data_IF_128757062803
#
_entry.id   IF_128757062803
#
_cell.length_a   1.000
_cell.length_b   1.000
_cell.length_c   1.000
_cell.angle_alpha   90.00
_cell.angle_beta   90.00
_cell.angle_gamma   90.00
#
_symmetry.space_group_name_H-M   'P 1'
#
loop_
_entity.id
_entity.type
_entity.pdbx_description
1 polymer ?
#
# COMPACT_ATOMS: atom_id res chain seq x y z
N UNK A 1 90.09 -17.42 -12.26
CA UNK A 1 89.35 -17.18 -11.39
C UNK A 1 88.26 -16.93 -12.09
N UNK A 2 86.90 -17.98 -11.56
CA UNK A 2 85.38 -17.91 -11.67
C UNK A 2 84.60 -17.42 -10.27
N UNK A 3 84.19 -16.23 -10.53
CA UNK A 3 82.93 -15.61 -9.34
C UNK A 3 81.83 -16.38 -9.42
N UNK A 4 81.50 -17.37 -8.55
CA UNK A 4 80.26 -17.85 -8.30
C UNK A 4 79.38 -17.03 -7.85
N UNK A 5 78.33 -16.32 -8.08
CA UNK A 5 77.91 -15.81 -6.98
C UNK A 5 76.35 -16.79 -7.12
N UNK A 6 76.28 -17.25 -5.89
CA UNK A 6 75.20 -17.95 -5.74
C UNK A 6 74.02 -16.92 -4.88
N UNK A 7 73.31 -15.97 -5.70
CA UNK A 7 72.21 -15.50 -5.78
C UNK A 7 71.14 -16.39 -4.74
N UNK A 8 71.44 -16.62 -3.69
CA UNK A 8 70.01 -17.17 -2.69
C UNK A 8 68.63 -16.34 -2.89
N UNK A 9 68.08 -16.16 -3.95
CA UNK A 9 66.91 -15.83 -3.75
C UNK A 9 66.45 -16.13 -2.44
N UNK A 10 65.64 -15.57 -1.81
CA UNK A 10 64.53 -15.92 -0.78
C UNK A 10 63.43 -16.29 -0.84
N UNK A 11 62.77 -17.81 -0.79
CA UNK A 11 61.58 -18.17 -0.86
C UNK A 11 60.74 -16.89 0.00
N UNK A 12 60.68 -15.76 0.52
CA UNK A 12 59.99 -14.98 0.52
C UNK A 12 59.72 -14.02 -0.47
N UNK A 13 60.36 -14.19 -1.36
CA UNK A 13 60.08 -13.12 -2.71
C UNK A 13 59.11 -13.65 -3.77
N UNK A 14 59.24 -15.34 -3.55
CA UNK A 14 58.46 -15.74 -4.47
C UNK A 14 56.57 -16.16 -3.88
N UNK A 15 56.90 -15.96 -2.27
CA UNK A 15 55.39 -16.00 -1.70
C UNK A 15 54.46 -14.48 -2.03
N UNK A 16 55.48 -13.41 -1.84
CA UNK A 16 55.24 -12.36 -1.92
C UNK A 16 54.60 -12.10 -3.54
N UNK A 17 55.18 -12.34 -4.36
CA UNK A 17 54.94 -12.61 -5.68
C UNK A 17 53.57 -13.33 -5.90
N UNK A 18 53.15 -14.64 -5.18
CA UNK A 18 52.59 -15.78 -5.76
C UNK A 18 50.87 -14.96 -4.90
N UNK A 19 51.40 -13.85 -3.30
CA UNK A 19 50.12 -13.44 -2.73
C UNK A 19 49.72 -12.06 -3.48
N UNK A 20 50.84 -11.52 -4.52
CA UNK A 20 50.35 -10.23 -5.13
C UNK A 20 49.63 -10.86 -6.50
N UNK A 21 49.93 -11.99 -7.01
CA UNK A 21 49.47 -11.96 -8.60
C UNK A 21 47.63 -12.88 -7.82
N UNK A 22 47.77 -13.63 -7.04
CA UNK A 22 46.18 -14.11 -6.45
C UNK A 22 45.49 -13.02 -5.98
N UNK A 23 46.26 -11.61 -5.07
CA UNK A 23 45.33 -10.47 -5.27
C UNK A 23 44.46 -9.76 -6.15
N UNK A 24 45.59 -9.93 -7.23
CA UNK A 24 45.15 -9.38 -8.68
C UNK A 24 44.21 -10.11 -9.83
N UNK A 25 44.45 -11.07 -9.44
CA UNK A 25 43.69 -12.29 -10.08
C UNK A 25 42.30 -11.97 -9.45
N UNK A 26 42.10 -11.70 -7.97
CA UNK A 26 40.84 -11.66 -7.04
C UNK A 26 40.32 -10.41 -7.40
N UNK A 27 40.99 -9.30 -7.84
CA UNK A 27 40.81 -7.87 -7.97
C UNK A 27 39.89 -7.69 -9.19
N UNK A 28 40.59 -8.28 -10.53
CA UNK A 28 40.18 -8.49 -11.73
C UNK A 28 38.91 -9.29 -11.79
N UNK A 29 38.96 -10.27 -11.21
CA UNK A 29 37.22 -11.03 -11.29
C UNK A 29 36.67 -10.22 -10.21
N UNK A 30 36.82 -9.84 -9.32
CA UNK A 30 36.00 -8.41 -8.17
C UNK A 30 35.21 -7.60 -9.18
N UNK A 31 36.39 -6.99 -9.99
CA UNK A 31 35.83 -5.61 -10.88
C UNK A 31 35.19 -6.23 -11.93
N UNK A 32 35.40 -6.87 -12.84
CA UNK A 32 34.36 -7.53 -14.02
C UNK A 32 33.03 -8.19 -13.65
N UNK A 33 32.79 -8.72 -12.36
CA UNK A 33 31.69 -8.95 -11.45
C UNK A 33 30.88 -7.54 -11.45
N UNK A 34 31.26 -6.64 -10.81
CA UNK A 34 30.89 -5.51 -10.51
C UNK A 34 30.26 -4.65 -11.77
N UNK A 35 31.35 -4.73 -12.81
CA UNK A 35 30.75 -4.17 -14.36
C UNK A 35 29.44 -5.03 -14.97
N UNK A 36 30.05 -6.41 -14.80
CA UNK A 36 28.73 -7.29 -15.26
C UNK A 36 27.02 -6.60 -14.17
N UNK A 37 27.48 -6.58 -12.93
CA UNK A 37 26.17 -5.83 -12.51
C UNK A 37 25.72 -4.49 -12.91
N UNK A 38 26.43 -3.80 -12.67
CA UNK A 38 26.19 -2.25 -13.67
C UNK A 38 25.70 -2.31 -14.94
N UNK A 39 26.07 -2.63 -15.75
CA UNK A 39 25.50 -3.57 -17.24
C UNK A 39 24.38 -3.65 -17.15
N UNK A 40 23.90 -5.40 -16.09
CA UNK A 40 22.74 -5.54 -15.76
C UNK A 40 21.70 -4.96 -15.65
N UNK A 41 21.80 -3.92 -14.82
CA UNK A 41 21.25 -2.86 -14.00
C UNK A 41 20.63 -1.69 -15.14
N UNK A 42 21.66 -1.13 -16.02
CA UNK A 42 21.15 -0.23 -17.18
C UNK A 42 20.45 -0.65 -17.98
N UNK A 43 20.65 -1.97 -18.33
CA UNK A 43 19.68 -3.01 -19.14
C UNK A 43 18.33 -2.87 -18.45
N UNK A 44 18.43 -3.68 -17.25
CA UNK A 44 16.79 -3.68 -16.28
C UNK A 44 16.10 -2.80 -16.12
N UNK A 45 16.76 -1.53 -16.32
CA UNK A 45 16.73 -0.02 -16.34
C UNK A 45 15.27 0.61 -17.45
N UNK A 46 16.16 -0.09 -18.57
CA UNK A 46 16.05 0.53 -19.78
C UNK A 46 14.88 0.04 -20.24
N UNK A 47 14.67 -1.63 -19.87
CA UNK A 47 13.52 -2.73 -20.69
C UNK A 47 12.54 -2.07 -19.49
N UNK A 48 11.99 -1.53 -18.23
CA UNK A 48 11.34 -1.45 -17.49
C UNK A 48 10.78 0.21 -18.15
N UNK A 49 12.02 0.88 -18.17
CA UNK A 49 11.78 2.29 -18.64
C UNK A 49 10.47 2.02 -20.02
N UNK A 50 11.17 1.41 -21.22
CA UNK A 50 10.50 1.15 -22.24
C UNK A 50 9.13 0.34 -22.25
N UNK A 51 9.11 -1.13 -21.01
CA UNK A 51 7.70 -1.60 -20.78
C UNK A 51 6.86 -0.36 -20.10
N UNK A 52 6.72 0.23 -19.35
CA UNK A 52 6.78 1.51 -19.18
C UNK A 52 5.77 2.47 -19.89
N UNK A 53 6.65 2.83 -21.00
CA UNK A 53 6.38 3.69 -21.92
C UNK A 53 5.28 3.22 -23.09
N UNK A 54 5.38 2.03 -22.85
CA UNK A 54 4.41 1.22 -24.15
C UNK A 54 2.86 0.79 -23.77
N UNK A 55 2.70 0.76 -21.98
CA UNK A 55 2.18 -0.08 -21.68
C UNK A 55 1.34 0.55 -20.16
N UNK A 56 2.06 1.65 -19.37
CA UNK A 56 1.46 2.38 -18.56
C UNK A 56 0.84 4.08 -19.01
N UNK A 57 -0.62 3.72 -18.26
CA UNK A 57 -0.75 5.71 -18.71
C UNK A 57 -0.29 6.51 -17.72
N UNK A 58 -0.12 7.90 -17.70
CA UNK A 58 0.35 8.90 -17.67
C UNK A 58 0.35 8.69 -16.14
N UNK A 59 -0.17 7.78 -15.31
CA UNK A 59 -0.04 7.87 -13.96
C UNK A 59 0.72 6.80 -13.27
N UNK A 60 1.97 5.86 -14.22
CA UNK A 60 2.54 4.97 -13.07
C UNK A 60 3.42 5.29 -12.38
N UNK A 61 3.89 4.70 -11.44
CA UNK A 61 4.59 5.62 -10.68
C UNK A 61 6.15 4.63 -9.75
N UNK A 62 7.14 4.96 -9.48
CA UNK A 62 8.23 3.73 -9.69
C UNK A 62 8.67 4.29 -7.94
N UNK A 63 8.43 3.21 -7.42
CA UNK A 63 8.81 3.02 -5.71
C UNK A 63 10.41 2.49 -5.31
N UNK A 64 11.21 3.26 -5.03
CA UNK A 64 12.69 2.74 -4.14
C UNK A 64 12.57 2.65 -3.11
N UNK A 65 13.79 2.23 -2.51
CA UNK A 65 13.92 1.96 -0.93
C UNK A 65 14.64 3.27 -0.60
N UNK A 66 14.20 3.62 0.50
CA UNK A 66 14.71 5.04 1.62
C UNK A 66 13.12 4.99 2.91
N UNK A 67 13.66 5.33 3.85
CA UNK A 67 12.95 4.88 5.24
C UNK A 67 11.85 5.39 4.91
N UNK A 68 10.02 5.11 5.32
CA UNK A 68 8.93 5.23 5.38
C UNK A 68 8.77 6.62 5.84
N UNK A 69 8.57 7.60 5.39
CA UNK A 69 8.19 8.77 5.42
C UNK A 69 7.92 9.57 4.17
N UNK A 70 7.13 9.79 3.32
CA UNK A 70 6.98 10.76 1.96
C UNK A 70 8.18 10.59 0.67
N UNK A 71 7.88 9.66 0.24
CA UNK A 71 9.08 10.02 -1.29
C UNK A 71 8.24 10.36 -2.26
N UNK A 72 9.38 10.45 -3.60
CA UNK A 72 9.27 10.11 -5.05
C UNK A 72 10.71 9.46 -5.32
N UNK A 73 10.32 9.04 -5.85
CA UNK A 73 12.18 8.39 -7.62
C UNK A 73 11.72 8.62 -8.28
N UNK A 74 12.94 9.26 -9.20
CA UNK A 74 13.32 9.00 -10.33
C UNK A 74 15.07 10.27 -10.27
N UNK A 75 16.37 10.23 -10.52
CA UNK A 75 17.15 8.76 -10.54
C UNK A 75 17.82 8.98 -9.16
N UNK A 76 18.60 7.75 -9.19
CA UNK A 76 19.77 7.55 -8.23
C UNK A 76 20.95 8.53 -8.72
N UNK A 77 21.29 9.63 -7.93
CA UNK A 77 22.62 9.75 -7.66
C UNK A 77 22.67 10.14 -5.79
N UNK A 78 23.71 9.69 -5.38
CA UNK A 78 24.08 9.55 -3.73
C UNK A 78 23.71 10.73 -2.85
N UNK A 79 23.50 11.62 -3.57
CA UNK A 79 23.05 12.92 -2.76
C UNK A 79 22.09 14.23 -3.34
N UNK A 80 21.13 14.41 -2.27
CA UNK A 80 20.41 15.40 -2.57
C UNK A 80 19.68 15.93 -1.19
N UNK A 81 19.06 17.11 -1.00
CA UNK A 81 18.62 17.31 0.60
C UNK A 81 17.15 17.56 0.65
N UNK A 82 16.59 17.10 2.14
CA UNK A 82 15.18 17.21 2.47
C UNK A 82 14.72 18.13 2.33
N UNK A 83 15.14 19.08 1.86
CA UNK A 83 14.21 20.79 1.43
C UNK A 83 13.64 20.90 0.20
N UNK A 84 14.19 19.78 -0.88
CA UNK A 84 13.76 19.79 -2.12
C UNK A 84 12.79 18.74 -2.37
N UNK A 85 12.57 17.82 -1.14
CA UNK A 85 11.37 16.73 -1.27
C UNK A 85 9.86 17.24 -1.85
N UNK A 86 9.64 18.46 -0.41
CA UNK A 86 8.48 18.13 -0.08
C UNK A 86 7.24 18.93 -0.72
N UNK A 87 7.25 19.52 -1.74
CA UNK A 87 6.24 19.73 -3.18
C UNK A 87 5.93 18.65 -3.42
N UNK A 88 6.67 17.96 -4.32
CA UNK A 88 6.23 16.50 -4.84
C UNK A 88 5.59 15.45 -4.19
N UNK A 89 5.83 15.08 -2.55
CA UNK A 89 5.03 14.32 -1.78
C UNK A 89 3.77 14.58 -1.82
N UNK A 90 3.14 16.06 -1.77
CA UNK A 90 1.65 16.93 -2.06
C UNK A 90 1.17 16.44 -3.63
N UNK A 91 1.82 16.31 -3.90
CA UNK A 91 1.02 15.94 -5.77
C UNK A 91 1.03 14.45 -5.48
N UNK A 92 1.24 13.54 -5.47
CA UNK A 92 1.81 11.70 -4.92
C UNK A 92 0.25 11.73 -3.78
N UNK A 93 -0.29 12.34 -3.13
CA UNK A 93 -1.81 11.78 -2.38
C UNK A 93 -2.68 12.27 -2.86
N UNK A 94 -2.82 12.79 -4.29
CA UNK A 94 -4.40 12.86 -4.80
C UNK A 94 -4.28 11.97 -5.96
N UNK A 95 -3.76 10.67 -6.29
CA UNK A 95 -4.20 9.68 -6.98
C UNK A 95 -3.36 8.16 -6.93
N UNK A 96 -4.32 7.48 -6.76
CA UNK A 96 -3.89 5.78 -6.75
C UNK A 96 -3.15 5.27 -8.20
N UNK A 97 -2.24 5.09 -7.72
CA UNK A 97 -1.57 4.50 -9.56
C UNK A 97 -1.74 3.09 -9.86
N UNK A 98 -2.58 3.04 -11.15
CA UNK A 98 -2.48 1.98 -11.64
C UNK A 98 -1.44 0.61 -12.12
N UNK A 99 0.11 1.00 -11.61
CA UNK A 99 1.46 0.82 -11.60
C UNK A 99 2.18 1.10 -10.57
N UNK A 100 2.98 0.11 -9.87
CA UNK A 100 3.92 0.32 -8.76
C UNK A 100 5.50 -0.56 -9.50
N UNK A 101 6.48 0.32 -9.39
CA UNK A 101 7.62 -0.53 -9.05
C UNK A 101 8.53 -0.37 -7.95
N UNK A 102 8.90 -1.96 -7.92
CA UNK A 102 9.79 -1.98 -6.56
C UNK A 102 11.29 -2.53 -6.62
N UNK A 103 12.16 -2.43 -6.59
CA UNK A 103 13.65 -2.69 -6.68
C UNK A 103 13.71 -3.95 -5.60
N UNK A 104 12.80 -4.34 -4.99
CA UNK A 104 13.46 -6.21 -4.45
C UNK A 104 14.32 -5.88 -2.73
N UNK A 105 13.71 -4.27 -2.65
CA UNK A 105 14.12 -3.97 -0.92
C UNK A 105 13.76 -4.50 -0.04
N UNK A 106 14.28 -4.68 1.04
CA UNK A 106 13.76 -5.26 2.65
C UNK A 106 12.41 -4.96 2.56
N UNK A 107 12.43 -3.31 2.51
CA UNK A 107 11.22 -3.06 2.85
C UNK A 107 10.51 -3.40 1.99
N UNK A 108 10.43 -3.01 0.70
CA UNK A 108 9.42 -3.55 0.16
C UNK A 108 8.97 -5.13 -0.15
N UNK A 109 9.79 -6.24 0.17
CA UNK A 109 9.28 -7.29 0.69
C UNK A 109 8.40 -7.26 1.63
N UNK A 110 8.61 -6.60 2.51
CA UNK A 110 7.13 -6.47 3.78
C UNK A 110 5.75 -6.02 3.41
N UNK A 111 6.28 -4.51 2.28
CA UNK A 111 4.79 -4.25 1.92
C UNK A 111 4.27 -4.99 0.64
N UNK A 112 5.16 -6.27 0.71
CA UNK A 112 4.32 -6.49 -0.82
C UNK A 112 3.77 -8.05 0.13
N UNK A 113 4.33 -8.03 0.75
CA UNK A 113 3.28 -8.93 1.88
C UNK A 113 2.49 -8.76 2.69
N UNK A 114 2.14 -7.53 2.51
CA UNK A 114 1.16 -6.54 3.56
C UNK A 114 -0.36 -7.36 2.69
N UNK A 115 -1.21 -7.65 3.43
CA UNK A 115 -2.63 -8.33 2.95
C UNK A 115 -3.64 -6.84 2.13
N UNK A 116 -3.41 -5.51 2.41
CA UNK A 116 -3.88 -4.52 1.61
C UNK A 116 -2.67 -5.18 0.74
N UNK A 117 -1.54 -5.35 0.01
CA UNK A 117 -1.20 -4.88 -1.36
C UNK A 117 -1.36 -6.23 -1.95
N UNK A 118 -1.25 -7.23 -1.64
CA UNK A 118 -1.31 -8.69 -2.36
C UNK A 118 -3.30 -8.10 -2.30
N UNK A 119 -4.30 -7.95 -2.04
CA UNK A 119 -5.24 -7.68 -2.23
C UNK A 119 -5.46 -6.58 -3.38
N UNK A 120 -4.89 -5.50 -3.66
CA UNK A 120 -4.84 -4.39 -4.63
C UNK A 120 -3.89 -4.90 -5.52
N UNK A 121 -3.04 -5.70 -6.21
CA UNK A 121 -1.92 -5.54 -6.43
C UNK A 121 -1.59 -7.09 -6.90
N UNK A 122 -1.32 -7.15 -8.20
CA UNK A 122 -0.74 -8.41 -8.88
C UNK A 122 0.94 -8.17 -9.47
N UNK A 123 1.24 -8.92 -9.68
CA UNK A 123 2.67 -9.03 -10.31
C UNK A 123 2.61 -9.29 -11.95
N UNK A 124 2.84 -8.14 -12.70
CA UNK A 124 2.21 -8.04 -14.06
C UNK A 124 3.87 -8.39 -14.89
N UNK A 125 5.16 -7.87 -14.03
CA UNK A 125 6.49 -8.43 -14.64
C UNK A 125 7.21 -8.37 -13.47
N UNK A 126 8.41 -9.70 -13.20
CA UNK A 126 9.01 -9.81 -12.48
C UNK A 126 10.63 -9.99 -13.26
N UNK A 127 11.55 -9.17 -12.97
CA UNK A 127 13.01 -9.15 -13.20
C UNK A 127 13.96 -8.71 -11.90
N UNK A 128 14.79 -9.68 -11.16
CA UNK A 128 15.39 -9.05 -10.56
C UNK A 128 16.48 -8.09 -11.25
N UNK A 129 16.69 -6.83 -10.02
CA UNK A 129 16.15 -7.12 -8.60
C UNK A 129 14.33 -6.52 -8.66
N UNK A 130 13.75 -5.90 -10.12
CA UNK A 130 13.13 -5.02 -10.31
C UNK A 130 11.29 -5.78 -10.03
N UNK A 131 10.17 -5.85 -9.51
CA UNK A 131 9.02 -6.66 -9.46
C UNK A 131 8.06 -4.97 -9.92
N UNK A 132 7.51 -5.10 -10.99
CA UNK A 132 5.92 -4.52 -11.60
C UNK A 132 4.62 -5.00 -10.80
N UNK A 133 4.10 -4.11 -10.33
CA UNK A 133 3.17 -4.39 -9.76
C UNK A 133 1.83 -3.90 -10.58
N UNK A 134 0.52 -4.52 -11.12
CA UNK A 134 -0.51 -4.10 -11.74
C UNK A 134 -1.18 -3.56 -10.43
N UNK A 135 -2.00 -2.60 -10.26
CA UNK A 135 -3.48 -2.48 -9.77
C UNK A 135 -4.21 -3.64 -10.39
N UNK A 136 -4.70 -4.65 -9.52
CA UNK A 136 -6.16 -5.58 -9.55
C UNK A 136 -7.13 -4.27 -9.81
N UNK A 137 -7.32 -4.56 -11.38
CA UNK A 137 -8.58 -3.29 -11.05
C UNK A 137 -10.11 -4.04 -11.23
N UNK A 138 -10.48 -3.88 -10.12
CA UNK A 138 -11.87 -4.41 -9.88
C UNK A 138 -12.49 -3.28 -9.72
N UNK A 139 -13.28 -2.74 -11.06
CA UNK A 139 -14.34 -1.53 -11.06
C UNK A 139 -14.71 -0.98 -9.76
N UNK A 140 -14.43 -0.08 -9.70
CA UNK A 140 -14.81 0.10 -8.30
C UNK A 140 -16.23 0.59 -8.33
N UNK A 141 -17.33 0.28 -7.30
CA UNK A 141 -18.57 0.37 -7.77
C UNK A 141 -19.37 1.69 -7.55
N UNK A 142 -20.51 2.46 -8.33
CA UNK A 142 -20.76 3.25 -8.01
C UNK A 142 -20.76 4.31 -6.40
N UNK A 143 -20.30 4.51 -6.21
CA UNK A 143 -20.47 5.17 -4.91
C UNK A 143 -21.50 6.26 -4.71
N UNK A 144 -22.56 6.04 -3.87
CA UNK A 144 -23.79 6.86 -3.34
C UNK A 144 -22.85 7.89 -2.87
N UNK A 145 -23.23 9.37 -3.23
CA UNK A 145 -22.24 10.11 -2.24
C UNK A 145 -22.43 10.27 -1.11
N UNK A 146 -21.63 10.78 -0.01
CA UNK A 146 -21.77 11.34 1.53
C UNK A 146 -21.07 12.26 1.45
N UNK A 147 -21.15 12.95 3.14
CA UNK A 147 -20.46 14.46 3.34
C UNK A 147 -20.59 14.05 5.48
N UNK A 148 -20.49 13.14 5.21
CA UNK A 148 -20.17 12.87 6.76
C UNK A 148 -18.77 13.02 7.56
N UNK A 149 -18.69 14.05 8.85
CA UNK A 149 -17.58 14.44 9.11
C UNK A 149 -17.57 13.35 10.63
N UNK A 150 -16.73 12.74 10.46
CA UNK A 150 -16.33 11.08 11.81
C UNK A 150 -15.86 11.86 12.68
N UNK A 151 -15.62 12.00 14.08
CA UNK A 151 -14.33 12.91 14.53
C UNK A 151 -13.79 13.94 13.87
N UNK A 152 -14.52 14.77 13.15
CA UNK A 152 -13.14 15.78 12.78
C UNK A 152 -11.44 15.37 11.86
N UNK A 153 -11.69 14.31 11.77
CA UNK A 153 -10.41 13.64 11.29
C UNK A 153 -10.54 12.77 10.11
N UNK A 154 -11.85 12.20 9.55
CA UNK A 154 -12.24 11.53 8.37
C UNK A 154 -13.65 12.03 8.07
N UNK A 155 -13.67 12.17 6.90
CA UNK A 155 -14.87 12.31 5.98
C UNK A 155 -15.20 10.98 5.26
N UNK A 156 -16.33 9.95 5.97
CA UNK A 156 -17.36 9.56 4.88
C UNK A 156 -18.33 9.84 3.85
N UNK A 157 -17.09 9.69 2.45
CA UNK A 157 -17.78 10.73 1.06
C UNK A 157 -18.27 9.71 0.52
N UNK A 158 -18.51 8.68 0.42
CA UNK A 158 -20.00 7.29 0.31
C UNK A 158 -19.57 6.32 0.34
N UNK A 159 -20.95 5.57 -0.35
CA UNK A 159 -21.24 4.04 0.35
C UNK A 159 -21.52 3.44 -0.62
N UNK A 160 -21.85 2.38 -1.08
CA UNK A 160 -22.22 1.42 -1.74
C UNK A 160 -22.55 -0.11 -0.81
N UNK A 161 -23.64 -0.73 -1.26
CA UNK A 161 -24.30 -1.94 -0.97
C UNK A 161 -24.98 -2.99 -1.92
N UNK A 162 -24.10 -4.18 -1.80
CA UNK A 162 -24.49 -5.37 -2.62
C UNK A 162 -24.55 -6.55 -2.46
N UNK A 163 -25.63 -7.12 -2.39
CA UNK A 163 -26.83 -6.81 -3.24
C UNK A 163 -27.29 -6.17 -2.23
N UNK A 164 -28.40 -5.98 -3.20
CA UNK A 164 -29.97 -5.30 -2.30
C UNK A 164 -30.97 -6.08 -1.56
N UNK A 165 -30.95 -7.19 -2.66
CA UNK A 165 -31.65 -7.92 -2.58
C UNK A 165 -30.97 -9.43 -2.24
N UNK A 166 -31.60 -10.00 -1.35
CA UNK A 166 -30.18 -11.27 -0.44
C UNK A 166 -31.46 -12.14 0.56
N UNK A 167 -30.67 -13.48 -0.09
CA UNK A 167 -31.53 -14.43 0.43
C UNK A 167 -31.21 -14.99 2.58
N UNK A 168 -31.69 -15.40 2.81
CA UNK A 168 -31.16 -15.83 3.83
C UNK A 168 -29.77 -16.96 3.59
N UNK A 169 -29.07 -16.47 4.76
CA UNK A 169 -27.66 -17.24 4.65
C UNK A 169 -26.63 -16.67 3.63
N UNK A 170 -27.14 -15.61 2.91
CA UNK A 170 -26.21 -14.70 2.04
C UNK A 170 -25.48 -13.54 2.69
N UNK A 171 -24.27 -13.10 1.76
CA UNK A 171 -23.71 -12.05 2.80
C UNK A 171 -24.38 -10.93 1.83
N UNK A 172 -24.14 -9.63 2.73
CA UNK A 172 -24.47 -8.22 2.25
C UNK A 172 -22.47 -7.50 2.03
N UNK A 173 -22.26 -7.35 1.33
CA UNK A 173 -21.20 -6.30 0.95
C UNK A 173 -21.34 -4.75 1.20
N UNK A 174 -21.10 -4.37 1.89
CA UNK A 174 -20.70 -2.58 2.38
C UNK A 174 -19.49 -2.01 1.89
N UNK A 175 -19.27 -1.46 1.05
CA UNK A 175 -17.85 -0.68 0.80
C UNK A 175 -18.39 1.04 1.19
N UNK A 176 -17.64 1.31 2.13
CA UNK A 176 -17.50 3.04 2.43
C UNK A 176 -16.47 3.44 2.44
N UNK A 177 -16.13 4.53 1.72
CA UNK A 177 -15.36 5.21 1.29
C UNK A 177 -15.02 6.86 1.75
N UNK A 178 -13.67 7.09 2.51
CA UNK A 178 -13.43 7.44 3.97
C UNK A 178 -12.24 8.20 3.00
N UNK A 179 -12.30 10.05 3.38
CA UNK A 179 -11.48 10.55 2.76
C UNK A 179 -10.98 10.88 4.20
N UNK A 180 -9.48 11.34 4.60
CA UNK A 180 -8.78 11.85 5.82
C UNK A 180 -8.69 13.37 5.59
N UNK A 181 -9.31 14.44 6.20
CA UNK A 181 -9.19 15.68 6.39
C UNK A 181 -8.01 15.70 6.79
N UNK A 182 -6.92 15.41 7.77
CA UNK A 182 -5.93 15.15 8.15
C UNK A 182 -4.61 14.10 7.98
N UNK A 183 -3.69 13.90 8.21
CA UNK A 183 -2.84 12.48 8.45
C UNK A 183 -3.62 11.68 9.23
N UNK A 184 -4.23 10.82 9.39
CA UNK A 184 -4.85 9.95 10.61
C UNK A 184 -3.65 9.29 11.81
N UNK A 185 -3.94 10.30 13.09
CA UNK A 185 -2.97 9.65 14.01
C UNK A 185 -3.41 8.14 14.54
N UNK A 186 -4.65 7.80 14.69
CA UNK A 186 -4.83 6.46 14.84
C UNK A 186 -6.50 5.54 14.46
N UNK A 187 -6.36 4.40 14.46
CA UNK A 187 -7.63 3.92 13.80
C UNK A 187 -8.51 4.42 14.55
N UNK A 188 -9.78 4.07 13.73
CA UNK A 188 -11.25 3.35 14.45
C UNK A 188 -11.78 2.71 14.25
N UNK A 189 -12.76 2.10 15.12
CA UNK A 189 -13.79 0.77 14.81
C UNK A 189 -15.00 1.10 14.08
N UNK A 190 -15.02 0.82 12.85
CA UNK A 190 -16.57 0.84 12.23
C UNK A 190 -17.29 -0.27 12.00
N UNK A 191 -18.91 0.31 12.83
CA UNK A 191 -19.30 -0.86 13.03
C UNK A 191 -20.67 -0.55 12.05
N UNK A 192 -20.85 -1.34 11.43
CA UNK A 192 -22.18 -1.54 11.05
C UNK A 192 -23.17 -3.01 10.91
N UNK A 193 -24.75 -2.44 11.33
CA UNK A 193 -25.63 -3.34 12.03
C UNK A 193 -26.78 -3.17 10.64
N UNK A 194 -27.50 -4.18 10.42
CA UNK A 194 -28.44 -4.60 9.90
C UNK A 194 -29.57 -4.71 10.39
N UNK A 195 -30.83 -3.85 10.78
CA UNK A 195 -31.85 -3.74 11.69
C UNK A 195 -33.38 -3.73 11.01
N UNK A 196 -34.12 -4.56 11.91
CA UNK A 196 -35.52 -4.19 11.43
C UNK A 196 -36.54 -3.91 12.78
N UNK A 197 -36.54 -2.62 12.65
CA UNK A 197 -37.03 -1.35 13.32
C UNK A 197 -35.59 -1.38 14.58
N UNK A 198 -36.20 -1.91 15.60
CA UNK A 198 -34.89 -1.47 16.67
C UNK A 198 -34.30 -2.69 17.02
N UNK A 199 -34.57 -4.14 16.26
CA UNK A 199 -34.08 -5.57 16.12
C UNK A 199 -33.17 -5.43 15.69
N UNK A 200 -31.76 -5.36 15.68
CA UNK A 200 -30.16 -5.79 14.89
C UNK A 200 -30.38 -7.28 14.72
N UNK A 201 -30.39 -7.66 13.26
CA UNK A 201 -30.51 -8.95 12.64
C UNK A 201 -29.12 -9.74 11.93
N UNK A 202 -28.16 -8.28 11.94
CA UNK A 202 -26.85 -8.83 11.47
C UNK A 202 -25.82 -8.00 11.61
N UNK A 203 -24.78 -7.90 12.57
CA UNK A 203 -23.75 -6.79 12.65
C UNK A 203 -22.38 -7.37 12.15
N UNK A 204 -21.60 -6.55 12.02
CA UNK A 204 -19.94 -6.61 11.88
C UNK A 204 -19.26 -5.67 12.13
N UNK A 205 -18.28 -5.68 12.62
CA UNK A 205 -17.31 -4.53 13.15
C UNK A 205 -15.74 -4.91 12.69
N UNK A 206 -14.85 -3.75 12.00
CA UNK A 206 -13.83 -3.54 11.89
C UNK A 206 -12.79 -2.43 11.87
N UNK A 207 -11.57 -2.69 12.35
CA UNK A 207 -10.67 -1.27 12.97
C UNK A 207 -10.57 -0.45 11.16
N UNK A 208 -10.64 0.19 10.81
CA UNK A 208 -10.31 1.62 9.71
C UNK A 208 -9.18 2.25 10.05
N UNK A 209 -8.10 2.35 9.20
CA UNK A 209 -8.37 1.61 7.92
C UNK A 209 -7.82 0.15 8.07
N UNK A 210 -8.27 -0.72 6.85
CA UNK A 210 -7.50 -1.60 6.87
C UNK A 210 -6.69 -1.34 5.58
N UNK A 211 -7.32 -1.21 4.61
CA UNK A 211 -6.82 -0.63 3.26
C UNK A 211 -5.76 -0.29 3.11
N UNK A 212 -4.88 0.27 3.88
CA UNK A 212 -3.60 0.97 4.01
C UNK A 212 -3.27 0.99 5.58
N UNK A 213 -1.72 1.26 6.00
CA UNK A 213 -0.95 1.80 6.79
C UNK A 213 -1.30 2.91 7.49
N UNK A 214 -1.77 2.95 8.44
CA UNK A 214 -2.45 4.48 9.07
C UNK A 214 -1.79 5.73 9.01
N UNK A 215 -0.09 5.65 8.76
CA UNK A 215 0.76 6.62 8.84
C UNK A 215 0.75 7.03 7.11
N UNK A 216 0.19 6.35 6.20
CA UNK A 216 -0.21 6.55 4.71
C UNK A 216 -1.35 7.01 4.34
N UNK A 217 -2.42 7.51 5.44
CA UNK A 217 -3.71 7.96 5.12
C UNK A 217 -3.58 9.41 5.37
N UNK A 218 -3.22 10.26 4.47
CA UNK A 218 -3.03 11.55 4.50
C UNK A 218 -4.47 11.92 3.39
N UNK A 219 -4.64 13.50 4.11
CA UNK A 219 -5.73 13.97 2.90
C UNK A 219 -4.92 14.57 1.30
N UNK A 220 -5.86 14.29 0.19
CA UNK A 220 -7.08 13.90 0.39
C UNK A 220 -7.52 12.81 0.13
N UNK A 221 -6.62 11.61 0.39
CA UNK A 221 -6.38 10.24 -0.46
C UNK A 221 -7.93 9.64 0.32
N UNK A 222 -8.94 8.65 -0.93
CA UNK A 222 -10.26 8.28 -0.35
C UNK A 222 -9.60 6.86 -0.72
N UNK A 223 -10.04 6.15 0.54
CA UNK A 223 -9.95 4.22 1.30
C UNK A 223 -11.20 4.01 0.81
N UNK A 224 -11.01 3.14 0.26
CA UNK A 224 -12.58 2.25 0.57
C UNK A 224 -12.29 1.11 1.58
N UNK A 225 -13.13 0.60 2.16
CA UNK A 225 -13.18 -0.40 2.75
C UNK A 225 -14.58 -1.23 2.63
N UNK A 226 -14.21 -2.39 2.51
CA UNK A 226 -15.28 -3.52 2.62
C UNK A 226 -15.62 -4.14 3.20
N UNK A 227 -16.91 -4.19 4.30
CA UNK A 227 -17.48 -4.45 5.18
C UNK A 227 -18.86 -5.97 4.56
N UNK A 228 -18.45 -7.30 4.68
CA UNK A 228 -18.94 -8.45 5.17
C UNK A 228 -19.87 -8.52 6.24
N UNK A 229 -21.34 -8.50 5.68
CA UNK A 229 -22.52 -8.99 6.77
C UNK A 229 -23.10 -10.01 6.17
N UNK A 230 -22.61 -11.00 7.44
CA UNK A 230 -23.61 -12.33 6.84
C UNK A 230 -24.84 -12.45 7.62
N UNK A 231 -26.19 -12.88 6.69
CA UNK A 231 -27.37 -12.95 7.05
C UNK A 231 -27.33 -14.22 7.52
N UNK A 232 -28.01 -14.16 8.93
CA UNK A 232 -28.17 -15.69 9.86
C UNK A 232 -29.11 -16.78 9.11
N UNK A 233 -29.11 -17.79 9.30
CA UNK A 233 -29.89 -19.01 8.36
C UNK A 233 -31.96 -18.79 8.99
N UNK A 234 -31.61 -17.32 10.18
CA UNK A 234 -33.25 -17.30 10.39
C UNK A 234 -33.62 -16.10 10.59
N UNK A 235 -33.36 -15.26 9.25
CA UNK A 235 -34.10 -14.17 8.86
C UNK A 235 -35.21 -13.73 8.49
N UNK A 236 -36.24 -12.95 8.76
CA UNK A 236 -37.46 -13.30 8.10
C UNK A 236 -37.72 -12.85 7.14
N UNK A 237 -38.25 -12.91 5.97
CA UNK A 237 -38.91 -11.81 4.61
C UNK A 237 -39.39 -10.11 5.65
N UNK A 238 -38.25 -8.88 4.37
CA UNK A 238 -39.08 -7.95 4.70
C UNK A 238 -37.42 -6.91 4.71
N UNK A 239 -37.90 -6.07 4.84
CA UNK A 239 -37.00 -4.66 4.41
C UNK A 239 -36.22 -4.44 5.77
N UNK A 240 -35.02 -4.39 5.90
CA UNK A 240 -33.77 -4.04 6.87
C UNK A 240 -33.25 -2.65 6.49
N UNK A 241 -32.68 -2.20 7.78
CA UNK A 241 -32.04 -1.00 7.47
C UNK A 241 -30.63 -1.04 7.98
N UNK A 242 -29.50 -0.60 6.85
CA UNK A 242 -28.22 -0.81 7.34
C UNK A 242 -28.04 0.82 7.99
N UNK A 243 -27.47 0.62 9.06
CA UNK A 243 -27.03 1.67 10.04
C UNK A 243 -25.48 1.48 10.50
N UNK A 244 -24.86 2.67 10.08
CA UNK A 244 -23.50 2.95 10.49
C UNK A 244 -22.90 3.85 11.54
N UNK A 245 -21.87 2.88 12.60
CA UNK A 245 -21.48 3.92 13.46
C UNK A 245 -20.05 3.72 13.78
N UNK A 246 -19.71 5.14 14.46
CA UNK A 246 -17.99 5.04 14.54
C UNK A 246 -17.28 5.45 15.62
N UNK A 247 -16.45 4.63 16.27
CA UNK A 247 -15.84 5.06 17.68
C UNK A 247 -14.45 4.86 17.41
N UNK A 248 -13.76 5.61 18.28
CA UNK A 248 -12.46 6.05 18.33
C UNK A 248 -11.66 4.88 18.98
N UNK A 249 -10.48 4.08 18.69
CA UNK A 249 -9.55 3.39 19.12
C UNK A 249 -8.39 4.27 19.94
N UNK A 250 -8.67 4.36 20.97
CA UNK A 250 -7.31 4.94 21.78
C UNK A 250 -7.86 4.89 23.52
N UNK A 251 -6.74 4.60 24.64
CA UNK A 251 -6.57 4.84 25.38
C UNK A 251 -7.56 5.57 27.04
N UNK A 252 -8.36 6.81 26.15
CA UNK A 252 -9.43 7.22 26.82
C UNK A 252 -10.54 7.97 25.65
N UNK A 253 -10.67 7.41 25.12
CA UNK A 253 -11.58 7.96 23.64
C UNK A 253 -12.19 6.52 23.52
N UNK A 254 -12.72 5.36 23.61
CA UNK A 254 -13.45 4.30 23.38
C UNK A 254 -15.05 4.71 23.07
N UNK A 255 -15.18 6.38 23.00
CA UNK A 255 -16.73 6.84 23.17
C UNK A 255 -17.06 6.79 21.29
N UNK A 256 -18.60 6.60 21.14
CA UNK A 256 -18.96 6.41 19.41
C UNK A 256 -19.15 7.96 19.32
N UNK A 257 -18.02 8.26 17.98
CA UNK A 257 -17.82 10.00 17.69
C UNK A 257 -18.97 10.27 16.93
N UNK A 258 -19.43 11.39 17.58
CA UNK A 258 -20.85 12.26 16.74
C UNK A 258 -20.07 12.22 15.22
N UNK A 259 -20.86 12.11 14.69
CA UNK A 259 -21.24 12.45 12.64
C UNK A 259 -21.99 13.34 12.15
N UNK A 260 -21.72 14.00 11.84
CA UNK A 260 -21.63 15.35 10.92
C UNK A 260 -22.17 15.66 9.92
N UNK A 261 -23.01 16.06 9.15
CA UNK A 261 -23.50 16.19 8.17
C UNK A 261 -24.26 17.58 8.14
N UNK A 262 -23.85 18.81 7.48
CA UNK A 262 -23.94 20.24 7.85
C UNK A 262 -24.34 19.96 9.01
N UNK A 263 -25.84 20.93 9.37
CA UNK A 263 -25.97 21.42 10.73
C UNK A 263 -26.36 20.13 11.59
N UNK A 264 -26.34 18.83 11.17
CA UNK A 264 -27.17 17.49 11.68
C UNK A 264 -25.67 16.99 12.48
N UNK A 265 -26.11 16.47 13.55
CA UNK A 265 -25.16 15.75 14.23
C UNK A 265 -25.97 14.56 14.72
N UNK A 266 -25.69 13.39 14.58
CA UNK A 266 -26.12 12.30 15.05
C UNK A 266 -24.82 11.31 15.48
N UNK A 267 -25.08 9.96 16.42
CA UNK A 267 -23.87 8.86 16.34
C UNK A 267 -24.10 7.75 15.44
N UNK A 268 -25.49 7.50 14.58
CA UNK A 268 -25.83 6.81 13.53
C UNK A 268 -25.74 7.14 12.31
N UNK A 269 -25.54 6.48 11.13
CA UNK A 269 -26.19 7.40 9.99
C UNK A 269 -26.61 6.12 9.02
N UNK A 270 -27.88 6.35 8.74
CA UNK A 270 -28.81 5.32 7.96
C UNK A 270 -28.13 5.03 6.42
N UNK A 271 -27.22 4.30 5.89
CA UNK A 271 -26.54 4.31 4.63
C UNK A 271 -27.61 3.90 3.32
N UNK A 272 -28.82 2.91 3.66
CA UNK A 272 -29.49 2.71 2.56
C UNK A 272 -30.81 1.33 3.48
N UNK A 273 -31.08 0.62 2.78
CA UNK A 273 -31.81 -0.81 2.55
C UNK A 273 -31.32 -1.65 1.77
N UNK A 274 -31.63 -3.12 2.87
CA UNK A 274 -32.09 -4.55 2.23
C UNK A 274 -32.81 -4.86 2.63
N UNK A 275 -33.10 -5.77 1.41
CA UNK A 275 -34.69 -6.72 1.41
C UNK A 275 -34.37 -8.06 1.50
N UNK A 276 -34.75 -8.94 2.04
CA UNK A 276 -34.81 -10.41 2.46
C UNK A 276 -36.19 -10.77 1.46
N UNK A 277 -36.77 -11.66 0.45
CA UNK A 277 -37.87 -11.40 -0.24
C UNK A 277 -38.32 -12.97 0.26
#
# INVERSE_FOLDING_TARGET
MSFQIRMNYPRRWAMIFWITAVLLVWLITYAVRQGELLLAEQRATAEIATWLATTSSAEARVMAEAPIAGRPHLPLPHAANLAQTRPWLTALQQTQPEWVVGDGSIGWQFIAQTAWFTSHYTVAYERPPYTVWQRTAEPLPPLEPLALDIGGQTTLVGSYISPTVVQTGQEVAVTLAFSATQTLSRTFTTHLELRSGATVVASTSQTTPTAIPLGWWDAPLVVQETFLLNLGQLVDSGTYTLVASFKGNGQRDEAVWPLRQGETTAYEWVLGTVSVP
#
